data_IF_918318622202
#
_entry.id   IF_918318622202
#
_cell.length_a   1.000
_cell.length_b   1.000
_cell.length_c   1.000
_cell.angle_alpha   90.00
_cell.angle_beta   90.00
_cell.angle_gamma   90.00
#
_symmetry.space_group_name_H-M   'P 1'
#
loop_
_entity.id
_entity.type
_entity.pdbx_description
1 polymer ?
#
# COMPACT_ATOMS: atom_id res chain seq x y z
N UNK A 1 1.00 -4.52 -47.34
CA UNK A 1 1.59 -3.91 -46.19
C UNK A 1 1.87 -2.77 -45.69
N UNK A 2 1.76 -1.77 -44.36
CA UNK A 2 2.38 -0.77 -44.67
C UNK A 2 3.90 -0.90 -44.00
N UNK A 3 4.77 -0.06 -44.81
CA UNK A 3 6.24 -0.20 -44.92
C UNK A 3 6.56 0.05 -43.59
N UNK A 4 6.10 0.12 -42.72
CA UNK A 4 6.28 0.29 -40.74
C UNK A 4 6.37 -1.04 -40.27
N UNK A 5 5.17 -1.82 -41.12
CA UNK A 5 4.68 -3.02 -40.45
C UNK A 5 5.84 -3.93 -40.92
N UNK A 6 6.47 -3.97 -42.37
CA UNK A 6 7.73 -4.40 -42.91
C UNK A 6 8.51 -4.42 -42.16
N UNK A 7 9.00 -3.35 -41.40
CA UNK A 7 10.53 -3.03 -40.68
C UNK A 7 10.30 -3.77 -39.48
N UNK A 8 8.85 -4.13 -38.74
CA UNK A 8 8.78 -4.51 -37.09
C UNK A 8 8.94 -6.22 -37.28
N UNK A 9 8.17 -6.73 -38.88
CA UNK A 9 8.46 -7.95 -39.41
C UNK A 9 10.11 -8.41 -39.07
N UNK A 10 11.11 -7.50 -39.69
CA UNK A 10 12.48 -7.42 -39.99
C UNK A 10 13.62 -7.62 -38.53
N UNK A 11 12.87 -6.77 -37.70
CA UNK A 11 13.19 -6.18 -36.64
C UNK A 11 13.76 -7.43 -35.41
N UNK A 12 15.19 -7.47 -35.74
CA UNK A 12 15.34 -8.45 -34.75
C UNK A 12 15.49 -9.11 -33.00
N UNK A 13 14.87 -7.65 -32.74
CA UNK A 13 14.67 -7.21 -31.64
C UNK A 13 13.60 -7.94 -30.70
N UNK A 14 13.57 -8.64 -29.54
CA UNK A 14 12.44 -9.51 -29.18
C UNK A 14 10.78 -8.95 -29.18
N UNK A 15 9.86 -9.27 -29.32
CA UNK A 15 9.04 -8.50 -28.88
C UNK A 15 8.43 -8.40 -27.87
N UNK A 16 8.29 -6.89 -27.32
CA UNK A 16 7.41 -6.74 -25.84
C UNK A 16 6.43 -7.40 -25.54
N UNK A 17 5.97 -7.47 -24.23
CA UNK A 17 5.67 -8.35 -23.36
C UNK A 17 3.84 -7.41 -23.69
N UNK A 18 4.54 -5.92 -23.67
CA UNK A 18 3.34 -5.41 -23.69
C UNK A 18 2.51 -4.17 -24.81
N UNK A 19 3.42 -4.87 -25.81
CA UNK A 19 2.89 -4.62 -26.83
C UNK A 19 3.00 -2.85 -27.74
N UNK A 20 2.15 -2.31 -28.47
CA UNK A 20 1.63 -1.26 -28.60
C UNK A 20 0.95 -0.42 -27.45
N UNK A 21 0.92 -1.10 -26.12
CA UNK A 21 0.51 -1.01 -25.03
C UNK A 21 1.83 -0.47 -23.94
N UNK A 22 2.97 -0.63 -24.56
CA UNK A 22 3.58 -0.35 -23.41
C UNK A 22 3.87 0.84 -23.11
N UNK A 23 4.38 0.80 -21.42
CA UNK A 23 4.56 2.08 -21.10
C UNK A 23 5.86 2.72 -20.85
N UNK A 24 6.61 1.97 -20.97
CA UNK A 24 8.19 2.00 -20.67
C UNK A 24 8.78 2.97 -21.44
N UNK A 25 9.47 3.87 -21.07
CA UNK A 25 9.88 5.13 -21.66
C UNK A 25 12.11 5.06 -21.85
N UNK A 26 12.38 4.02 -21.22
CA UNK A 26 13.57 4.24 -21.03
C UNK A 26 14.25 3.66 -22.54
N UNK A 27 15.12 4.34 -22.69
CA UNK A 27 16.46 3.74 -24.27
C UNK A 27 16.49 2.03 -23.76
N UNK A 28 17.00 2.05 -22.90
CA UNK A 28 17.24 0.89 -23.20
C UNK A 28 16.59 -0.70 -23.44
N UNK A 29 15.25 -0.16 -22.64
CA UNK A 29 14.06 -1.29 -23.41
C UNK A 29 13.78 -0.69 -24.80
N UNK A 30 14.19 0.53 -25.13
CA UNK A 30 13.66 0.29 -26.59
C UNK A 30 14.47 -0.24 -27.43
N UNK A 31 15.97 -0.77 -26.85
CA UNK A 31 16.78 -1.06 -27.47
C UNK A 31 16.93 -2.69 -27.49
N UNK A 32 16.26 -3.48 -27.01
CA UNK A 32 16.26 -5.12 -26.47
C UNK A 32 14.95 -4.96 -26.71
N UNK A 33 13.56 -4.30 -26.91
CA UNK A 33 12.32 -5.16 -26.91
C UNK A 33 11.58 -4.30 -28.50
N UNK A 34 11.19 -4.86 -29.14
CA UNK A 34 10.94 -3.94 -30.32
C UNK A 34 8.95 -3.78 -30.08
N UNK A 35 8.15 -2.76 -30.97
CA UNK A 35 6.96 -2.65 -30.63
C UNK A 35 6.24 -2.56 -31.96
N UNK A 36 4.70 -3.19 -31.58
CA UNK A 36 4.43 -3.07 -33.48
C UNK A 36 3.82 -1.26 -33.64
N UNK A 37 3.71 -1.07 -34.81
CA UNK A 37 3.23 0.38 -35.27
C UNK A 37 1.39 0.65 -34.58
N UNK A 38 1.50 1.19 -34.48
CA UNK A 38 0.17 1.99 -33.88
C UNK A 38 -0.67 2.06 -35.09
N UNK A 39 -1.92 1.19 -35.31
CA UNK A 39 -2.83 1.26 -36.31
C UNK A 39 -3.64 2.51 -36.19
N UNK A 40 -3.47 3.27 -36.68
CA UNK A 40 -4.30 4.52 -37.32
C UNK A 40 -5.15 4.22 -38.06
N UNK A 41 -6.14 3.15 -37.22
CA UNK A 41 -7.74 3.28 -37.70
C UNK A 41 -8.42 4.14 -37.36
N UNK A 42 -8.56 5.38 -38.35
CA UNK A 42 -8.70 6.57 -38.59
C UNK A 42 -10.10 6.91 -37.31
N UNK A 43 -9.55 7.86 -36.40
CA UNK A 43 -9.93 8.87 -35.55
C UNK A 43 -11.46 9.33 -36.33
N UNK A 44 -12.48 8.71 -36.17
CA UNK A 44 -13.57 9.76 -36.84
C UNK A 44 -13.70 11.03 -35.63
N UNK A 45 -13.48 12.08 -36.18
CA UNK A 45 -13.61 12.99 -35.61
C UNK A 45 -14.87 13.59 -35.03
N UNK A 46 -14.72 13.72 -33.76
CA UNK A 46 -15.93 14.63 -33.04
C UNK A 46 -15.14 15.56 -32.48
N UNK A 47 -15.04 16.73 -33.36
CA UNK A 47 -14.56 17.79 -32.42
C UNK A 47 -15.57 18.35 -30.89
N UNK A 48 -15.21 18.23 -29.94
CA UNK A 48 -15.83 19.18 -28.48
C UNK A 48 -14.98 19.12 -27.19
N UNK A 49 -14.41 20.21 -26.87
CA UNK A 49 -13.88 20.74 -25.85
C UNK A 49 -12.25 20.58 -25.59
N UNK A 50 -11.30 21.32 -25.89
CA UNK A 50 -10.35 21.25 -25.04
C UNK A 50 -9.92 21.47 -23.33
N UNK A 51 -10.22 20.60 -22.79
CA UNK A 51 -9.69 20.71 -21.30
C UNK A 51 -7.70 20.69 -21.66
N UNK A 52 -7.31 21.71 -20.70
CA UNK A 52 -6.14 22.37 -20.34
C UNK A 52 -5.53 21.44 -19.28
N UNK A 53 -4.56 20.58 -20.08
CA UNK A 53 -4.25 19.35 -19.01
C UNK A 53 -3.18 20.03 -17.90
N UNK A 54 -3.57 20.50 -16.45
CA UNK A 54 -2.62 21.14 -15.68
C UNK A 54 -1.64 20.63 -15.53
N UNK A 55 0.06 20.76 -16.07
CA UNK A 55 0.99 20.38 -15.44
C UNK A 55 1.73 20.80 -14.32
N UNK A 56 1.78 20.53 -13.00
CA UNK A 56 1.93 20.70 -11.81
C UNK A 56 3.97 21.38 -12.01
N UNK A 57 4.08 21.25 -12.72
CA UNK A 57 5.46 22.02 -12.78
C UNK A 57 5.91 22.79 -13.97
N UNK A 58 5.13 24.13 -13.74
CA UNK A 58 5.73 25.18 -14.73
C UNK A 58 5.86 26.59 -13.56
N UNK A 59 6.82 26.51 -13.24
CA UNK A 59 7.56 27.83 -12.10
C UNK A 59 7.17 28.70 -13.06
N UNK A 60 5.88 30.13 -12.40
CA UNK A 60 6.12 31.56 -13.18
C UNK A 60 6.04 32.65 -12.49
N UNK A 61 7.28 33.39 -12.54
CA UNK A 61 6.91 34.38 -11.71
C UNK A 61 5.81 35.23 -11.71
N UNK A 62 5.19 35.70 -10.71
CA UNK A 62 4.46 36.91 -10.53
C UNK A 62 5.30 38.32 -10.56
N UNK A 63 4.56 39.21 -11.23
CA UNK A 63 4.22 40.67 -9.88
C UNK A 63 2.53 40.64 -9.80
N UNK A 64 1.80 40.77 -9.13
CA UNK A 64 1.16 41.55 -8.39
C UNK A 64 -0.31 42.81 -9.43
N UNK A 65 -1.20 42.55 -9.28
CA UNK A 65 -2.12 43.41 -8.61
C UNK A 65 -3.45 43.61 -8.81
N UNK A 66 -4.24 43.52 -7.64
CA UNK A 66 -6.04 44.37 -7.12
C UNK A 66 -7.29 44.01 -7.92
N UNK A 67 -7.84 43.33 -7.02
CA UNK A 67 -9.10 44.27 -7.11
C UNK A 67 -10.62 43.98 -7.75
N UNK A 68 -11.65 43.30 -7.50
CA UNK A 68 -12.96 43.74 -6.95
C UNK A 68 -14.12 42.53 -7.11
N UNK A 69 -15.27 42.68 -6.65
CA UNK A 69 -15.65 41.89 -5.48
C UNK A 69 -16.86 41.02 -6.15
N UNK A 70 -18.10 39.71 -5.43
CA UNK A 70 -18.64 39.26 -5.49
C UNK A 70 -19.91 39.63 -6.27
N UNK A 71 -21.09 38.61 -6.95
CA UNK A 71 -22.19 37.88 -5.86
C UNK A 71 -22.21 36.58 -6.59
N UNK A 72 -22.49 35.33 -5.85
CA UNK A 72 -23.21 34.03 -6.13
C UNK A 72 -24.23 34.13 -6.69
N UNK A 73 -24.81 33.30 -7.49
CA UNK A 73 -26.15 32.12 -7.03
C UNK A 73 -25.85 30.83 -7.42
N UNK A 74 -26.29 29.83 -6.75
CA UNK A 74 -26.55 28.41 -7.39
C UNK A 74 -27.91 28.62 -7.64
N UNK A 75 -28.80 27.79 -8.75
CA UNK A 75 -29.96 26.80 -8.53
C UNK A 75 -29.99 25.43 -8.82
N UNK A 76 -29.67 24.50 -7.93
CA UNK A 76 -30.77 23.26 -7.73
C UNK A 76 -31.26 22.31 -8.90
N UNK A 77 -31.07 21.21 -8.64
CA UNK A 77 -32.16 19.95 -9.07
C UNK A 77 -32.93 19.42 -10.36
N UNK A 78 -32.24 18.61 -11.03
CA UNK A 78 -33.66 17.17 -11.30
C UNK A 78 -33.10 15.93 -11.42
N UNK A 79 -33.92 14.88 -10.61
CA UNK A 79 -34.08 13.69 -11.19
C UNK A 79 -34.28 13.09 -12.42
N UNK A 80 -34.15 12.20 -12.68
CA UNK A 80 -34.96 10.68 -13.02
C UNK A 80 -34.54 9.39 -13.78
N UNK A 81 -34.52 8.72 -13.04
CA UNK A 81 -34.97 6.79 -13.69
C UNK A 81 -33.52 6.59 -14.75
N UNK A 82 -33.18 5.54 -14.44
CA UNK A 82 -33.62 3.73 -14.59
C UNK A 82 -34.22 3.35 -15.90
N UNK A 83 -33.32 2.81 -16.54
CA UNK A 83 -34.12 1.59 -17.51
C UNK A 83 -32.82 0.42 -17.98
N UNK A 84 -33.04 -0.38 -17.36
CA UNK A 84 -32.29 -2.05 -17.42
C UNK A 84 -33.14 -2.57 -18.81
N UNK A 85 -32.36 -3.33 -19.42
CA UNK A 85 -32.92 -4.54 -20.26
C UNK A 85 -31.40 -5.12 -20.47
N UNK A 86 -31.66 -6.19 -20.34
CA UNK A 86 -30.95 -7.59 -20.15
C UNK A 86 -31.29 -8.09 -21.83
N UNK A 87 -30.46 -8.47 -22.77
CA UNK A 87 -30.46 -9.79 -23.43
C UNK A 87 -29.54 -10.85 -23.52
N UNK A 88 -29.64 -12.33 -23.14
CA UNK A 88 -29.30 -13.21 -23.63
C UNK A 88 -29.34 -13.65 -24.65
N UNK A 89 -27.95 -14.03 -25.58
CA UNK A 89 -27.62 -15.53 -25.51
C UNK A 89 -26.54 -15.62 -27.07
N UNK A 90 -26.04 -17.00 -26.85
CA UNK A 90 -25.36 -17.87 -27.67
C UNK A 90 -23.99 -17.58 -28.13
N UNK A 91 -22.75 -18.03 -27.41
CA UNK A 91 -21.88 -18.86 -27.98
C UNK A 91 -21.62 -18.80 -29.19
N UNK A 92 -19.66 -18.59 -29.33
CA UNK A 92 -19.02 -19.37 -30.24
C UNK A 92 -17.44 -19.82 -29.33
N UNK A 93 -17.11 -20.92 -28.42
CA UNK A 93 -16.36 -21.21 -28.27
C UNK A 93 -14.42 -20.89 -28.84
N UNK A 94 -14.17 -20.15 -28.07
CA UNK A 94 -12.27 -20.35 -27.84
C UNK A 94 -11.59 -20.71 -26.18
N UNK A 95 -11.15 -21.96 -26.30
CA UNK A 95 -10.45 -22.54 -25.29
C UNK A 95 -9.25 -21.43 -25.62
N UNK A 96 -8.83 -20.59 -24.54
CA UNK A 96 -7.18 -19.97 -23.96
C UNK A 96 -7.13 -20.92 -23.19
N UNK A 97 -6.21 -21.54 -23.23
CA UNK A 97 -5.12 -22.12 -21.96
C UNK A 97 -4.92 -21.48 -21.08
N UNK A 98 -5.83 -20.92 -19.62
CA UNK A 98 -4.66 -20.04 -18.88
C UNK A 98 -3.69 -20.96 -18.13
N UNK A 99 -2.62 -20.73 -18.39
CA UNK A 99 -1.34 -20.81 -17.83
C UNK A 99 -1.05 -20.21 -16.43
N UNK A 100 -2.04 -20.15 -15.89
CA UNK A 100 -1.79 -19.95 -14.38
C UNK A 100 -0.18 -20.68 -13.90
N UNK A 101 1.02 -19.98 -14.25
CA UNK A 101 1.84 -20.20 -13.28
C UNK A 101 1.60 -20.60 -11.60
N UNK A 102 0.86 -20.99 -11.38
CA UNK A 102 0.70 -20.91 -9.42
C UNK A 102 2.46 -20.60 -9.13
N UNK A 103 2.67 -19.94 -8.36
CA UNK A 103 3.92 -19.79 -7.99
C UNK A 103 4.03 -20.79 -6.59
N UNK A 104 4.96 -21.10 -7.13
CA UNK A 104 5.46 -22.40 -6.19
C UNK A 104 6.08 -21.42 -4.69
N UNK A 105 5.76 -21.57 -3.77
CA UNK A 105 5.50 -21.55 -2.17
C UNK A 105 7.24 -20.79 -2.31
N UNK A 106 7.69 -19.58 -1.72
CA UNK A 106 9.00 -19.11 -1.58
C UNK A 106 9.71 -20.22 -0.31
N UNK A 107 9.15 -20.55 0.26
CA UNK A 107 9.61 -21.58 1.71
C UNK A 107 8.70 -22.79 1.66
N UNK A 108 9.80 -23.89 1.39
CA UNK A 108 9.47 -24.87 1.25
C UNK A 108 9.45 -26.05 2.71
N UNK A 109 7.74 -26.14 2.92
CA UNK A 109 7.58 -26.08 4.27
C UNK A 109 8.36 -27.51 4.77
N UNK A 110 9.38 -27.61 5.25
CA UNK A 110 9.88 -28.34 6.01
C UNK A 110 9.44 -28.50 7.42
N UNK A 111 9.18 -29.87 8.08
CA UNK A 111 8.31 -29.81 9.23
C UNK A 111 8.37 -29.64 10.57
N UNK A 112 9.71 -28.83 10.43
CA UNK A 112 10.60 -28.50 11.63
C UNK A 112 11.41 -26.86 11.65
N UNK A 113 10.64 -25.81 11.10
CA UNK A 113 10.67 -24.95 11.11
C UNK A 113 10.84 -24.59 13.08
N UNK A 114 12.29 -24.41 13.39
CA UNK A 114 12.89 -23.85 14.49
C UNK A 114 12.87 -22.15 14.41
N UNK A 115 11.88 -21.30 15.86
CA UNK A 115 11.23 -20.27 16.16
C UNK A 115 12.64 -19.64 16.64
N UNK A 116 12.23 -18.86 16.69
CA UNK A 116 13.44 -17.60 17.75
C UNK A 116 12.89 -17.74 18.80
N UNK A 117 13.38 -17.47 20.11
CA UNK A 117 12.80 -17.40 21.18
C UNK A 117 12.49 -15.38 21.47
N UNK A 118 11.95 -15.71 22.03
CA UNK A 118 11.48 -14.00 22.21
C UNK A 118 12.49 -13.03 22.44
N UNK A 119 12.66 -11.88 21.82
CA UNK A 119 13.97 -11.09 22.07
C UNK A 119 13.59 -9.57 21.95
N UNK A 120 13.48 -9.09 23.25
CA UNK A 120 13.87 -7.08 22.58
C UNK A 120 15.52 -6.52 22.50
N UNK A 121 16.14 -7.49 22.19
CA UNK A 121 17.68 -6.99 21.24
C UNK A 121 17.61 -6.31 20.47
N UNK A 122 17.85 -5.08 20.35
CA UNK A 122 17.34 -4.43 18.62
C UNK A 122 18.81 -4.81 18.03
N UNK A 123 19.90 -5.59 17.81
CA UNK A 123 21.09 -5.99 17.42
C UNK A 123 20.50 -6.88 16.98
N UNK A 124 19.47 -7.74 17.08
CA UNK A 124 19.01 -9.10 16.36
C UNK A 124 18.10 -8.18 15.31
N UNK A 125 17.16 -7.16 15.67
CA UNK A 125 15.94 -6.21 15.07
C UNK A 125 17.09 -6.14 13.96
N UNK A 126 17.96 -5.48 13.68
CA UNK A 126 18.46 -4.92 12.88
C UNK A 126 19.34 -5.96 12.30
N UNK A 127 20.01 -7.45 12.48
CA UNK A 127 20.30 -8.51 11.85
C UNK A 127 18.82 -8.91 10.88
N UNK A 128 17.99 -8.76 11.45
CA UNK A 128 16.94 -9.88 10.66
C UNK A 128 16.15 -8.75 9.70
N UNK A 129 15.69 -7.18 10.26
CA UNK A 129 14.91 -6.40 9.50
C UNK A 129 15.39 -5.39 8.72
N UNK A 130 17.16 -4.96 8.79
CA UNK A 130 17.98 -4.28 8.16
C UNK A 130 17.53 -2.98 8.95
N UNK A 131 17.03 -2.56 9.95
CA UNK A 131 16.35 -1.60 11.19
C UNK A 131 16.32 -1.81 12.53
N UNK A 132 16.95 -1.18 13.29
CA UNK A 132 16.26 -1.08 14.53
C UNK A 132 14.98 -0.60 14.65
N UNK A 133 14.56 -0.79 15.52
CA UNK A 133 12.37 -0.51 16.60
C UNK A 133 13.15 0.43 17.07
N UNK A 134 12.29 1.15 17.15
CA UNK A 134 12.40 2.78 17.82
C UNK A 134 11.53 2.37 19.60
N UNK A 135 11.90 3.46 20.45
CA UNK A 135 11.45 2.81 22.10
C UNK A 135 9.86 2.44 22.05
N UNK A 136 8.99 3.33 21.50
CA UNK A 136 7.54 3.08 21.60
C UNK A 136 7.31 1.76 20.93
N UNK A 137 7.36 1.10 19.99
CA UNK A 137 7.32 -0.60 19.50
C UNK A 137 7.54 -1.34 20.87
N UNK A 138 8.45 -1.09 21.60
CA UNK A 138 8.78 -1.97 22.57
C UNK A 138 8.11 -1.86 24.28
N UNK A 139 7.95 -0.50 24.44
CA UNK A 139 6.72 -0.02 25.25
C UNK A 139 5.67 0.06 25.05
N UNK A 140 4.61 -0.30 23.50
CA UNK A 140 3.51 -0.38 23.36
C UNK A 140 3.68 -2.48 23.43
N UNK A 141 4.07 -2.57 22.85
CA UNK A 141 4.17 -4.52 23.33
C UNK A 141 4.03 -4.78 24.59
N UNK A 142 4.82 -3.86 25.36
CA UNK A 142 4.97 -4.54 26.91
C UNK A 142 3.29 -3.50 27.75
N UNK A 143 3.24 -2.17 27.23
CA UNK A 143 1.69 -2.24 27.63
C UNK A 143 0.51 -3.52 27.63
N UNK A 144 0.65 -3.97 25.91
CA UNK A 144 -0.32 -4.73 25.97
C UNK A 144 -0.41 -5.69 27.10
N UNK A 145 0.99 -6.45 27.01
CA UNK A 145 1.67 -7.37 27.88
C UNK A 145 0.93 -7.66 29.63
N UNK A 146 0.73 -6.45 30.00
CA UNK A 146 0.58 -6.28 31.27
C UNK A 146 -0.58 -6.94 31.99
N UNK A 147 -1.74 -6.59 31.37
CA UNK A 147 -3.08 -6.95 31.91
C UNK A 147 -3.71 -7.76 31.60
N UNK A 148 -3.19 -8.27 30.38
CA UNK A 148 -4.13 -9.87 29.83
C UNK A 148 -3.33 -10.42 28.60
N UNK A 149 -3.93 -11.30 27.71
CA UNK A 149 -2.81 -11.83 26.97
C UNK A 149 -3.55 -11.18 25.35
N UNK A 150 -2.40 -10.36 24.89
CA UNK A 150 -2.13 -9.27 24.11
C UNK A 150 -2.86 -9.65 22.87
N UNK A 151 -3.42 -10.68 22.46
CA UNK A 151 -3.81 -10.91 21.21
C UNK A 151 -5.78 -10.57 21.87
N UNK A 152 -6.17 -10.82 22.84
CA UNK A 152 -6.78 -10.48 23.68
C UNK A 152 -7.64 -8.79 23.33
N UNK A 153 -6.46 -8.49 23.80
CA UNK A 153 -6.44 -7.01 23.55
C UNK A 153 -7.18 -6.29 22.34
N UNK A 154 -5.92 -6.83 21.82
CA UNK A 154 -5.81 -5.78 20.36
C UNK A 154 -6.81 -6.47 19.28
N UNK A 155 -7.64 -7.63 19.51
CA UNK A 155 -8.49 -8.40 19.28
C UNK A 155 -10.25 -7.77 19.55
N UNK A 156 -10.38 -7.10 20.44
CA UNK A 156 -11.19 -6.05 20.69
C UNK A 156 -11.79 -5.28 20.21
N UNK A 157 -10.06 -4.57 19.80
CA UNK A 157 -10.90 -3.64 18.27
C UNK A 157 -9.85 -4.12 17.08
N UNK A 158 -10.48 -5.27 16.27
CA UNK A 158 -9.86 -5.91 15.56
C UNK A 158 -8.26 -5.69 14.61
N UNK A 159 -7.59 -5.40 15.64
CA UNK A 159 -6.20 -5.22 15.34
C UNK A 159 -5.54 -6.46 16.06
N UNK A 160 -4.48 -6.68 15.01
CA UNK A 160 -3.21 -7.70 15.15
C UNK A 160 -1.70 -7.20 15.06
N UNK A 161 -0.84 -7.74 16.44
CA UNK A 161 0.29 -7.67 15.64
C UNK A 161 0.90 -8.28 15.12
N UNK A 162 2.20 -7.70 14.39
CA UNK A 162 2.09 -8.61 12.42
C UNK A 162 3.68 -8.27 12.65
N UNK A 163 4.71 -8.87 11.87
CA UNK A 163 5.66 -8.27 11.02
C UNK A 163 6.81 -8.44 12.55
N UNK A 164 7.86 -7.65 12.48
CA UNK A 164 8.50 -7.51 13.65
C UNK A 164 8.30 -7.78 14.98
N UNK A 165 7.11 -7.53 15.52
CA UNK A 165 6.22 -8.02 16.58
C UNK A 165 6.44 -9.94 16.78
N UNK A 166 6.33 -10.15 15.58
CA UNK A 166 6.10 -11.64 15.80
C UNK A 166 7.56 -12.66 16.45
N UNK A 167 8.51 -11.45 16.39
CA UNK A 167 9.76 -12.19 17.56
C UNK A 167 9.62 -11.87 18.52
N UNK A 168 8.79 -10.44 19.22
CA UNK A 168 8.51 -10.80 20.74
C UNK A 168 7.45 -11.70 21.20
N UNK A 169 6.96 -11.93 19.85
CA UNK A 169 5.62 -13.01 20.05
C UNK A 169 6.16 -14.97 20.15
N UNK A 170 7.67 -14.70 19.65
CA UNK A 170 8.35 -15.99 19.65
C UNK A 170 7.35 -16.53 18.52
N UNK A 171 6.63 -16.15 17.60
CA UNK A 171 6.55 -16.53 16.44
C UNK A 171 7.35 -16.61 14.79
N UNK A 172 7.89 -16.18 15.07
CA UNK A 172 9.17 -15.75 14.20
C UNK A 172 10.02 -16.16 13.77
N UNK A 173 9.92 -17.72 12.39
CA UNK A 173 10.69 -18.58 12.37
C UNK A 173 12.15 -18.39 12.21
N UNK A 174 13.10 -19.18 12.29
CA UNK A 174 14.37 -19.30 11.61
C UNK A 174 14.51 -19.28 10.08
N UNK A 175 14.65 -18.41 9.40
CA UNK A 175 15.33 -18.64 7.92
C UNK A 175 15.83 -19.05 7.39
N UNK A 176 16.89 -19.70 6.53
CA UNK A 176 17.85 -19.82 5.80
C UNK A 176 18.60 -18.84 4.98
N UNK A 177 17.32 -18.31 4.02
CA UNK A 177 17.49 -17.14 3.44
C UNK A 177 16.76 -15.79 4.18
N UNK A 178 17.88 -15.08 5.01
CA UNK A 178 17.22 -13.84 5.70
C UNK A 178 16.44 -12.95 5.00
N UNK A 179 16.88 -12.83 3.69
CA UNK A 179 15.63 -11.42 2.86
C UNK A 179 14.10 -11.94 2.52
N UNK A 180 13.56 -13.09 2.85
CA UNK A 180 12.46 -13.14 3.23
C UNK A 180 11.64 -12.32 4.38
N UNK A 181 12.31 -12.26 5.46
CA UNK A 181 12.10 -11.28 6.68
C UNK A 181 11.82 -10.15 5.57
N UNK A 182 12.27 -9.67 5.13
CA UNK A 182 11.94 -8.24 4.61
C UNK A 182 10.42 -8.02 3.76
N UNK A 183 10.00 -9.27 3.04
CA UNK A 183 8.80 -9.11 2.65
C UNK A 183 7.66 -9.97 3.57
N UNK A 184 8.07 -10.47 5.00
CA UNK A 184 7.16 -11.08 5.43
C UNK A 184 6.42 -9.74 6.06
N UNK A 185 5.09 -9.79 5.73
CA UNK A 185 4.07 -9.18 6.42
C UNK A 185 4.05 -7.72 5.36
N UNK A 186 4.76 -8.06 4.34
CA UNK A 186 4.91 -6.89 2.94
C UNK A 186 3.76 -6.50 2.06
N UNK A 187 2.77 -5.53 2.28
CA UNK A 187 1.83 -5.88 1.84
C UNK A 187 2.33 -4.64 -0.08
N UNK A 188 1.21 -5.43 -0.76
CA UNK A 188 1.58 -4.82 -2.42
C UNK A 188 2.01 -3.29 -2.54
N UNK A 189 1.06 -2.60 -1.65
CA UNK A 189 1.76 -1.02 -2.21
C UNK A 189 2.51 -0.44 -1.13
N UNK A 190 3.25 -1.26 0.14
CA UNK A 190 4.08 -0.90 0.71
C UNK A 190 5.35 -0.62 -0.30
N UNK A 191 6.19 0.91 -0.34
CA UNK A 191 7.42 1.25 -0.17
C UNK A 191 8.02 0.88 0.50
N UNK A 192 9.64 0.71 0.23
CA UNK A 192 11.02 0.27 1.00
C UNK A 192 10.93 0.59 2.69
N UNK A 193 10.21 2.10 2.48
CA UNK A 193 10.44 2.58 3.51
C UNK A 193 9.19 2.78 4.50
N UNK A 194 7.91 1.92 4.33
CA UNK A 194 7.06 1.24 5.30
C UNK A 194 7.41 -0.45 5.93
N UNK A 195 7.61 -0.28 6.75
CA UNK A 195 7.25 -1.29 7.85
C UNK A 195 5.99 -1.69 8.77
N UNK A 196 5.18 -2.62 7.70
CA UNK A 196 4.21 -3.18 8.98
C UNK A 196 4.08 -3.72 10.01
N UNK A 197 3.85 -3.26 10.95
CA UNK A 197 3.46 -3.69 12.31
C UNK A 197 2.17 -4.07 12.98
N UNK A 198 1.22 -3.56 12.48
CA UNK A 198 -0.26 -3.75 12.65
C UNK A 198 -0.97 -4.15 11.82
N UNK A 199 -2.21 -4.67 11.64
CA UNK A 199 -3.08 -5.21 10.49
C UNK A 199 -4.79 -5.16 11.39
N UNK A 200 -5.25 -4.76 10.41
CA UNK A 200 -6.96 -5.08 10.86
C UNK A 200 -7.20 -6.75 10.72
N UNK A 201 -7.61 -7.33 11.61
CA UNK A 201 -8.37 -8.58 11.54
C UNK A 201 -9.32 -9.21 10.66
N UNK A 202 -9.12 -10.13 9.95
CA UNK A 202 -9.67 -10.49 9.07
C UNK A 202 -9.17 -10.39 7.54
N UNK A 203 -9.96 -10.14 6.48
CA UNK A 203 -9.80 -10.55 4.97
C UNK A 203 -9.50 -8.77 4.88
N UNK A 204 -9.47 -7.99 5.53
CA UNK A 204 -8.69 -6.36 5.41
C UNK A 204 -7.54 -6.16 4.98
N UNK A 205 -7.04 -5.40 4.21
CA UNK A 205 -5.86 -5.24 4.14
C UNK A 205 -5.52 -4.01 4.47
N UNK A 206 -6.22 -3.11 5.28
CA UNK A 206 -5.67 -2.21 6.52
C UNK A 206 -4.85 -2.85 7.27
N UNK A 207 -4.16 -1.84 7.13
CA UNK A 207 -2.56 -2.12 8.28
C UNK A 207 -1.96 -0.91 8.38
N UNK A 208 -0.84 -0.61 9.42
CA UNK A 208 -0.56 0.40 9.95
C UNK A 208 1.60 -0.11 10.29
N UNK A 209 2.02 0.93 9.82
CA UNK A 209 3.30 0.71 9.73
C UNK A 209 4.17 2.13 9.96
N UNK A 210 5.39 1.88 10.56
CA UNK A 210 6.80 2.81 10.36
C UNK A 210 6.87 2.85 9.49
N UNK A 211 7.52 4.76 8.87
CA UNK A 211 7.77 5.18 7.76
C UNK A 211 9.35 5.63 7.96
N UNK A 212 10.39 5.31 7.46
CA UNK A 212 11.56 5.94 7.71
C UNK A 212 11.97 6.47 6.18
N UNK A 213 12.65 7.41 6.11
CA UNK A 213 13.37 8.35 4.80
C UNK A 213 15.01 7.33 4.76
N UNK A 214 15.40 7.12 6.37
CA UNK A 214 16.58 6.68 6.09
C UNK A 214 16.71 5.10 7.13
N UNK A 215 16.95 3.78 6.71
CA UNK A 215 17.02 2.65 7.31
C UNK A 215 18.06 2.71 8.48
N UNK A 216 19.14 4.07 8.50
CA UNK A 216 20.04 4.02 9.84
C UNK A 216 19.46 4.91 11.12
N UNK A 217 17.86 5.26 10.64
CA UNK A 217 17.31 6.57 11.84
C UNK A 217 16.11 5.95 11.89
N UNK A 218 15.68 6.78 13.08
CA UNK A 218 14.29 6.48 13.31
C UNK A 218 13.33 6.57 12.77
N UNK A 219 11.78 5.49 12.72
CA UNK A 219 10.72 6.07 11.90
C UNK A 219 10.57 8.24 12.47
N UNK A 220 10.49 8.39 10.71
CA UNK A 220 9.61 9.99 10.67
C UNK A 220 8.22 9.77 11.43
N UNK A 221 7.42 9.07 11.26
CA UNK A 221 6.27 8.39 11.71
C UNK A 221 5.82 7.24 11.57
N UNK A 222 4.42 6.74 11.65
CA UNK A 222 3.70 5.95 11.43
C UNK A 222 2.29 6.34 10.62
N UNK A 223 2.12 5.28 9.98
CA UNK A 223 1.20 5.51 9.07
C UNK A 223 0.39 4.28 8.47
N UNK A 224 -0.65 4.77 8.21
CA UNK A 224 -1.52 3.23 7.48
C UNK A 224 -1.94 3.39 5.68
N UNK A 225 -1.87 2.19 5.64
CA UNK A 225 -2.61 1.64 4.18
C UNK A 225 -3.64 0.60 4.05
N UNK A 226 -4.41 1.25 3.03
CA UNK A 226 -5.49 0.34 2.92
C UNK A 226 -5.08 -0.31 1.69
N UNK A 227 -4.30 -1.66 1.45
CA UNK A 227 -3.93 -2.48 -0.26
C UNK A 227 -5.02 -2.71 -1.28
N UNK A 228 -6.34 -3.39 -0.77
CA UNK A 228 -7.74 -3.27 -0.88
C UNK A 228 -8.12 -1.89 -1.71
N UNK A 229 -7.77 -0.68 -1.49
CA UNK A 229 -8.43 0.38 -1.62
C UNK A 229 -7.57 0.78 -2.91
N UNK A 230 -6.23 1.61 -2.68
CA UNK A 230 -5.17 2.44 -2.80
C UNK A 230 -3.96 1.99 -2.59
N UNK A 231 -3.28 3.28 -3.16
CA UNK A 231 -1.60 2.68 -2.81
C UNK A 231 -1.33 4.32 -1.87
N UNK A 232 -2.35 4.72 -1.45
CA UNK A 232 -2.00 5.79 -0.60
C UNK A 232 -1.54 5.47 0.68
N UNK A 233 -0.42 5.95 1.28
CA UNK A 233 0.26 5.76 2.50
C UNK A 233 -0.25 6.98 2.92
N UNK A 234 -0.64 7.15 4.59
CA UNK A 234 -2.14 8.00 5.40
C UNK A 234 -0.82 8.11 6.50
N UNK A 235 -0.09 9.18 7.08
CA UNK A 235 0.22 9.37 8.33
C UNK A 235 -0.86 9.83 9.17
N UNK A 236 -0.45 8.89 10.38
CA UNK A 236 -1.48 9.01 11.05
C UNK A 236 -0.64 9.64 12.66
N UNK A 237 0.35 9.16 12.96
CA UNK A 237 0.93 9.91 14.53
C UNK A 237 2.74 10.39 14.54
N UNK A 238 3.37 10.78 15.19
CA UNK A 238 4.70 10.41 15.46
C UNK A 238 5.21 9.02 15.79
N UNK A 239 4.48 8.53 16.37
CA UNK A 239 4.22 7.25 17.43
C UNK A 239 3.26 6.37 17.45
N UNK A 240 3.39 4.90 17.81
CA UNK A 240 2.36 4.13 17.46
C UNK A 240 1.22 3.69 18.58
N UNK A 241 1.36 4.68 20.09
CA UNK A 241 0.41 5.26 20.73
C UNK A 241 -0.59 5.72 19.80
N UNK A 242 -0.38 7.10 19.53
CA UNK A 242 -0.79 7.97 19.06
C UNK A 242 -1.24 7.62 17.23
N UNK A 243 -0.58 6.50 16.84
CA UNK A 243 -1.36 5.90 15.29
C UNK A 243 -2.62 5.09 15.86
N UNK A 244 -2.22 4.29 17.00
CA UNK A 244 -3.47 3.09 17.46
C UNK A 244 -4.48 4.19 18.03
N UNK A 245 -4.06 4.95 18.46
CA UNK A 245 -5.41 6.39 19.58
C UNK A 245 -6.06 6.78 18.22
N UNK A 246 -5.78 7.46 17.26
CA UNK A 246 -6.13 7.66 15.66
C UNK A 246 -6.94 6.71 15.05
N UNK A 247 -6.73 5.53 14.81
CA UNK A 247 -7.34 4.49 14.66
C UNK A 247 -8.29 4.47 15.45
N UNK A 248 -8.43 4.04 16.77
CA UNK A 248 -9.63 3.80 17.94
C UNK A 248 -10.42 5.39 17.79
N UNK A 249 -10.19 5.96 17.62
CA UNK A 249 -11.21 7.20 17.29
C UNK A 249 -11.98 7.57 16.14
N UNK A 250 -11.30 7.02 15.41
CA UNK A 250 -12.14 6.83 14.00
C UNK A 250 -13.08 5.06 13.75
N UNK A 251 -12.70 4.36 14.54
CA UNK A 251 -13.63 3.27 14.84
C UNK A 251 -14.42 3.12 15.79
N UNK A 252 -14.11 4.17 16.71
CA UNK A 252 -15.55 4.59 17.60
C UNK A 252 -16.44 5.09 17.44
N UNK A 253 -16.11 5.76 16.30
CA UNK A 253 -17.24 6.36 15.22
C UNK A 253 -18.33 5.32 15.11
N UNK A 254 -17.84 3.72 15.33
CA UNK A 254 -18.82 2.49 14.68
C UNK A 254 -18.63 1.51 15.94
N UNK A 255 -17.84 1.67 17.05
CA UNK A 255 -18.34 0.91 18.51
C UNK A 255 -17.65 1.75 19.64
N UNK A 256 -18.73 2.24 20.48
CA UNK A 256 -18.44 2.83 22.00
C UNK A 256 -17.93 1.61 22.98
N UNK A 257 -17.72 0.68 22.94
CA UNK A 257 -16.93 -0.11 23.65
C UNK A 257 -15.49 0.26 23.40
N UNK A 258 -14.61 0.48 22.32
CA UNK A 258 -13.09 0.99 22.18
C UNK A 258 -12.69 1.64 23.36
N UNK A 259 -13.29 2.76 24.27
CA UNK A 259 -13.15 3.52 25.55
C UNK A 259 -12.19 2.91 26.20
N UNK A 260 -12.48 1.86 26.91
CA UNK A 260 -10.77 1.13 28.12
C UNK A 260 -10.09 1.57 27.70
N UNK A 261 -9.78 0.59 26.76
CA UNK A 261 -8.50 0.38 25.65
C UNK A 261 -7.24 1.55 25.35
N UNK A 262 -8.35 2.67 25.13
CA UNK A 262 -7.86 4.38 24.75
C UNK A 262 -7.13 4.77 26.56
N UNK A 263 -8.05 4.64 27.46
CA UNK A 263 -7.74 5.34 29.00
C UNK A 263 -6.16 4.45 29.45
N UNK A 264 -6.04 3.79 28.72
CA UNK A 264 -4.13 3.37 29.20
C UNK A 264 -3.27 3.71 28.30
N UNK A 265 -3.50 3.72 26.79
CA UNK A 265 -2.32 4.25 25.36
C UNK A 265 -2.42 5.89 26.18
N UNK A 266 -3.57 6.40 26.81
CA UNK A 266 -3.81 8.26 27.05
C UNK A 266 -2.41 8.17 28.18
N UNK A 267 -2.59 7.53 28.97
CA UNK A 267 -1.45 7.59 30.60
C UNK A 267 -0.46 7.72 29.93
N UNK A 268 -0.09 6.60 28.76
CA UNK A 268 1.83 6.96 28.70
C UNK A 268 2.00 8.28 27.74
N UNK A 269 1.06 7.96 26.39
CA UNK A 269 1.56 9.25 25.85
C UNK A 269 1.78 10.82 26.19
N UNK A 270 1.19 10.75 27.25
CA UNK A 270 1.70 12.24 28.25
C UNK A 270 3.04 11.89 28.81
N UNK A 271 3.67 11.11 29.34
CA UNK A 271 4.84 10.87 29.62
C UNK A 271 6.00 10.87 28.64
N UNK A 272 5.70 10.57 27.68
CA UNK A 272 6.64 10.40 26.31
C UNK A 272 6.59 11.68 25.33
N UNK A 273 5.74 12.65 25.38
CA UNK A 273 5.77 14.00 24.55
C UNK A 273 6.28 14.94 25.32
N UNK A 274 7.41 14.44 26.20
CA UNK A 274 8.44 15.80 26.95
C UNK A 274 9.75 15.33 26.45
#
# INVERSE_FOLDING_TARGET
>A
MSEEWISYVNDPRTTCKYGAKCYQKNPDHHKTYKHPPKNDSKKFKNNKGGKVRMHPYLKNKNPVVKDTEVPRVDPSSTDDKKLAKDISESTTNNEVKDTHKESSPLVESSETSQLYDKSEDNKLYKELFLVEMPSDFFQFYKCLSEDQSVDKTLASVNLQLIGPYDLLLGKLPMLDDKELYLVHWRFFYDPPEFQAVLKKKGKSEFHIGYYRDDPESNPEFVASNDSAKDCLIQPLADNIFGAVYQYLQNEKKASPFLVYALSKINGEDKEMGK
#
